data_IF_526574043166
#
_entry.id   IF_526574043166
#
_cell.length_a   1.000
_cell.length_b   1.000
_cell.length_c   1.000
_cell.angle_alpha   90.00
_cell.angle_beta   90.00
_cell.angle_gamma   90.00
#
_symmetry.space_group_name_H-M   'P 1'
#
loop_
_entity.id
_entity.type
_entity.pdbx_description
1 polymer ?
#
# COMPACT_ATOMS: atom_id res chain seq x y z
N UNK A 1 14.78 -3.09 -26.13
CA UNK A 1 15.47 -3.82 -24.99
C UNK A 1 14.06 -4.44 -24.50
N UNK A 2 14.44 -5.85 -23.72
CA UNK A 2 13.46 -6.88 -23.22
C UNK A 2 13.63 -6.01 -22.30
N UNK A 3 12.25 -6.02 -21.78
CA UNK A 3 11.90 -5.49 -20.05
C UNK A 3 11.08 -6.79 -19.88
N UNK A 4 10.82 -7.73 -20.12
CA UNK A 4 10.29 -9.12 -19.29
C UNK A 4 10.85 -9.47 -18.06
N UNK A 5 9.72 -9.88 -16.72
CA UNK A 5 10.43 -10.05 -15.97
C UNK A 5 9.74 -11.55 -15.58
N UNK A 6 10.14 -12.42 -14.49
CA UNK A 6 9.25 -13.31 -13.47
C UNK A 6 8.97 -12.48 -12.30
N UNK A 7 7.94 -12.56 -11.75
CA UNK A 7 7.99 -12.33 -10.62
C UNK A 7 7.09 -12.78 -9.54
N UNK A 8 6.97 -13.62 -8.56
CA UNK A 8 6.50 -14.50 -7.62
C UNK A 8 5.90 -15.69 -8.72
N UNK A 9 6.80 -16.02 -9.46
CA UNK A 9 6.73 -16.93 -10.51
C UNK A 9 5.38 -16.71 -11.43
N UNK A 10 5.44 -15.73 -11.87
CA UNK A 10 4.04 -14.86 -12.63
C UNK A 10 5.37 -14.42 -13.71
N UNK A 11 5.04 -14.58 -14.97
CA UNK A 11 5.68 -13.65 -16.12
C UNK A 11 4.97 -12.65 -15.99
N UNK A 12 6.36 -11.60 -16.56
CA UNK A 12 5.41 -9.99 -16.37
C UNK A 12 5.98 -9.30 -18.01
N UNK A 13 5.31 -8.85 -18.61
CA UNK A 13 5.69 -7.84 -19.99
C UNK A 13 6.81 -6.95 -19.61
N UNK A 14 6.67 -6.19 -17.94
CA UNK A 14 7.19 -5.62 -17.49
C UNK A 14 8.01 -5.49 -16.15
N UNK A 15 8.89 -4.93 -15.77
CA UNK A 15 9.04 -4.85 -14.36
C UNK A 15 8.36 -4.10 -13.49
N UNK A 16 7.91 -2.85 -14.14
CA UNK A 16 7.05 -1.63 -13.69
C UNK A 16 5.27 -2.26 -12.88
N UNK A 17 5.56 -1.68 -11.64
CA UNK A 17 4.14 -2.09 -11.19
C UNK A 17 3.77 -0.86 -10.95
N UNK A 18 2.30 -0.63 -10.62
CA UNK A 18 1.72 0.76 -10.17
C UNK A 18 1.30 0.52 -8.71
N UNK A 19 1.72 0.85 -7.92
CA UNK A 19 1.08 1.37 -6.51
C UNK A 19 -0.12 1.86 -6.39
N UNK A 20 -1.01 1.27 -5.30
CA UNK A 20 -2.17 1.31 -4.73
C UNK A 20 -2.12 2.90 -4.55
N UNK A 21 -3.18 3.40 -6.12
CA UNK A 21 -3.95 5.05 -6.09
C UNK A 21 -4.73 5.31 -6.14
N UNK A 22 -5.81 5.99 -6.67
CA UNK A 22 -7.17 6.51 -7.50
C UNK A 22 -7.12 6.14 -8.36
N UNK A 23 -6.28 5.88 -9.63
CA UNK A 23 -5.91 5.06 -10.66
C UNK A 23 -6.56 3.27 -10.84
N UNK A 24 -6.98 2.71 -9.44
CA UNK A 24 -7.24 1.88 -9.63
C UNK A 24 -8.50 1.48 -9.34
N UNK A 25 -8.87 2.55 -8.74
CA UNK A 25 -10.54 2.28 -8.50
C UNK A 25 -11.52 2.27 -9.57
N UNK A 26 -11.17 1.78 -11.13
CA UNK A 26 -11.64 1.88 -12.17
C UNK A 26 -10.74 0.86 -13.12
N UNK A 27 -11.97 0.31 -13.72
CA UNK A 27 -11.18 -0.89 -14.59
C UNK A 27 -10.42 -0.31 -16.01
N UNK A 28 -11.16 0.90 -16.06
CA UNK A 28 -11.06 1.86 -17.32
C UNK A 28 -9.39 2.51 -17.18
N UNK A 29 -8.91 2.47 -16.05
CA UNK A 29 -7.59 3.16 -15.63
C UNK A 29 -6.25 2.25 -15.62
N UNK A 30 -6.96 0.77 -15.45
CA UNK A 30 -6.60 -0.37 -15.03
C UNK A 30 -6.05 -0.75 -16.37
N UNK A 31 -6.98 -1.05 -17.48
CA UNK A 31 -6.08 -0.98 -19.01
C UNK A 31 -5.67 -0.04 -19.23
N UNK A 32 -5.63 1.27 -19.42
CA UNK A 32 -4.66 2.14 -19.71
C UNK A 32 -3.24 2.13 -18.94
N UNK A 33 -3.20 1.84 -18.05
CA UNK A 33 -2.17 1.31 -17.19
C UNK A 33 -1.09 0.21 -17.84
N UNK A 34 -2.14 -1.08 -18.32
CA UNK A 34 -1.60 -2.24 -19.09
C UNK A 34 -1.15 -1.55 -20.06
N UNK A 35 -1.74 -1.11 -21.05
CA UNK A 35 -1.55 -0.41 -22.24
C UNK A 35 -0.22 0.48 -22.36
N UNK A 36 0.06 1.35 -21.54
CA UNK A 36 1.31 2.00 -21.10
C UNK A 36 2.38 1.53 -20.91
N UNK A 37 2.43 0.09 -20.09
CA UNK A 37 3.44 -0.88 -20.42
C UNK A 37 3.42 -1.47 -18.35
N UNK A 38 2.63 -0.98 -17.73
CA UNK A 38 2.68 -1.59 -16.67
C UNK A 38 2.81 -3.23 -16.29
N UNK A 39 3.75 -3.77 -15.80
CA UNK A 39 3.67 -5.19 -15.93
C UNK A 39 2.58 -5.61 -15.08
N UNK A 40 2.29 -4.77 -13.82
CA UNK A 40 0.85 -5.12 -12.75
C UNK A 40 0.95 -3.74 -11.89
N UNK A 41 -0.35 -4.22 -11.13
CA UNK A 41 -0.75 -2.83 -10.73
C UNK A 41 -1.31 -3.34 -8.97
N UNK A 42 -1.46 -2.40 -8.71
CA UNK A 42 -2.17 -2.83 -6.63
C UNK A 42 -3.20 -2.51 -6.70
N UNK A 43 -4.25 -2.98 -6.23
CA UNK A 43 -5.69 -2.49 -6.04
C UNK A 43 -5.75 -1.57 -4.72
N UNK A 44 -6.61 -0.76 -4.97
CA UNK A 44 -6.84 0.38 -3.45
C UNK A 44 -7.11 -0.94 -2.57
N UNK A 45 -6.66 0.06 -1.07
CA UNK A 45 -6.56 -0.81 -0.45
C UNK A 45 -8.26 -0.94 1.14
N UNK A 46 -8.78 -2.16 0.80
CA UNK A 46 -10.00 -2.22 0.73
C UNK A 46 -10.22 -1.74 2.84
N UNK A 47 -8.85 -1.74 3.63
CA UNK A 47 -9.39 -2.09 5.08
C UNK A 47 -8.52 -0.70 5.44
N UNK A 48 -8.27 0.17 4.73
CA UNK A 48 -7.18 1.32 5.24
C UNK A 48 -7.77 1.91 6.06
N UNK A 49 -9.44 2.53 6.29
CA UNK A 49 -9.85 2.87 7.45
C UNK A 49 -9.84 1.84 8.53
N UNK A 50 -10.41 1.02 8.70
CA UNK A 50 -9.55 0.11 9.80
C UNK A 50 -8.16 -0.27 10.22
N UNK A 51 -7.22 -0.08 9.62
CA UNK A 51 -5.84 0.00 9.71
C UNK A 51 -6.06 1.10 10.52
N UNK A 52 -6.28 2.54 9.64
CA UNK A 52 -5.98 3.69 10.53
C UNK A 52 -6.61 4.17 11.71
N UNK A 53 -7.76 3.49 12.05
CA UNK A 53 -8.80 3.63 13.32
C UNK A 53 -7.54 2.41 14.30
N UNK A 54 -6.97 1.21 14.03
CA UNK A 54 -6.42 0.73 14.37
C UNK A 54 -5.08 1.03 15.21
N UNK A 55 -4.28 1.95 14.40
CA UNK A 55 -2.58 2.60 14.47
C UNK A 55 -3.01 3.76 15.55
N UNK A 56 -4.26 4.30 15.64
CA UNK A 56 -5.05 5.78 16.31
C UNK A 56 -5.41 5.11 17.60
N UNK A 57 -5.95 4.02 17.35
CA UNK A 57 -6.32 3.15 19.43
C UNK A 57 -5.10 3.08 19.83
N UNK A 58 -3.95 2.07 19.04
CA UNK A 58 -2.60 1.48 19.81
C UNK A 58 -1.85 2.88 20.19
N UNK A 59 -1.90 3.53 19.28
CA UNK A 59 -0.92 4.96 19.42
C UNK A 59 -1.91 6.03 20.94
N UNK A 60 -3.00 5.57 21.14
CA UNK A 60 -3.54 6.38 22.01
C UNK A 60 -3.03 5.39 23.43
N UNK A 61 -2.79 3.93 23.22
CA UNK A 61 -3.12 3.84 24.64
C UNK A 61 -1.16 3.06 24.90
N UNK A 62 -0.62 3.51 24.04
CA UNK A 62 0.58 3.06 24.45
C UNK A 62 1.21 5.04 25.07
N UNK A 63 1.25 6.06 24.26
CA UNK A 63 1.12 7.81 24.25
C UNK A 63 0.94 7.95 25.99
N UNK A 64 -0.87 7.40 25.75
CA UNK A 64 -1.41 7.87 27.41
C UNK A 64 -0.30 7.16 29.02
N UNK A 65 0.35 5.99 28.21
CA UNK A 65 0.54 5.21 29.08
C UNK A 65 1.91 6.03 29.42
N UNK A 66 2.67 6.01 28.55
CA UNK A 66 4.35 6.78 28.40
C UNK A 66 4.26 8.17 29.43
N UNK A 67 3.24 8.47 28.79
CA UNK A 67 3.19 9.90 30.08
C UNK A 67 2.55 9.52 31.34
N UNK A 68 1.58 8.58 31.82
CA UNK A 68 1.69 8.50 33.06
C UNK A 68 2.80 8.17 34.49
N UNK A 69 3.70 8.01 34.29
CA UNK A 69 4.30 8.24 35.73
C UNK A 69 5.67 8.36 35.46
N UNK A 70 6.35 9.29 36.47
CA UNK A 70 7.03 10.46 37.12
C UNK A 70 8.14 9.98 36.51
N UNK A 71 8.39 8.29 36.11
CA UNK A 71 9.87 7.92 36.36
C UNK A 71 10.31 8.50 34.70
N UNK A 72 9.00 8.47 33.39
CA UNK A 72 8.79 8.31 32.20
C UNK A 72 8.86 9.44 31.37
N UNK A 73 9.61 10.65 32.33
CA UNK A 73 9.71 11.96 31.61
C UNK A 73 11.16 12.60 32.00
N UNK A 74 11.85 11.24 32.55
CA UNK A 74 13.16 11.97 32.90
C UNK A 74 14.53 11.28 32.39
#
# INVERSE_FOLDING_TARGET
MNLETSYLGLPLKSPLVVSASPLSESLDNIKRMEDAGAGAVVLYSLFEEQIRQEQLALFHHTTYHSDSHAEALS
#
